data_IF_995925034340
#
_entry.id   IF_995925034340
#
_cell.length_a   1.000
_cell.length_b   1.000
_cell.length_c   1.000
_cell.angle_alpha   90.00
_cell.angle_beta   90.00
_cell.angle_gamma   90.00
#
_symmetry.space_group_name_H-M   'P 1'
#
loop_
_entity.id
_entity.type
_entity.pdbx_description
1 polymer ?
#
# COMPACT_ATOMS: atom_id res chain seq x y z
N UNK A 1 -13.02 -4.86 -18.81
CA UNK A 1 -11.87 -3.86 -18.55
C UNK A 1 -11.50 -2.81 -18.99
N UNK A 2 -10.93 -1.48 -18.84
CA UNK A 2 -10.16 -0.46 -19.39
C UNK A 2 -9.16 -0.74 -19.93
N UNK A 3 -8.96 0.26 -20.91
CA UNK A 3 -7.84 0.08 -22.05
C UNK A 3 -7.04 1.69 -21.39
N UNK A 4 -6.10 1.79 -22.01
CA UNK A 4 -5.06 2.52 -21.67
C UNK A 4 -3.86 2.59 -22.87
N UNK A 5 -3.67 3.95 -24.03
CA UNK A 5 -2.68 4.03 -24.67
C UNK A 5 -2.26 4.81 -24.19
N UNK A 6 -0.62 4.50 -24.43
CA UNK A 6 0.68 5.12 -23.63
C UNK A 6 1.45 5.20 -24.92
N UNK A 7 2.26 6.41 -25.04
CA UNK A 7 3.35 6.89 -26.21
C UNK A 7 4.61 7.04 -25.10
N UNK A 8 5.59 5.73 -26.20
CA UNK A 8 7.07 6.06 -25.05
C UNK A 8 7.84 6.33 -26.19
N UNK A 9 9.22 6.26 -25.80
CA UNK A 9 10.54 6.88 -26.92
C UNK A 9 10.25 6.07 -28.05
N UNK A 10 10.54 5.96 -28.99
CA UNK A 10 10.67 4.76 -30.04
C UNK A 10 11.86 3.94 -30.02
N UNK A 11 13.16 4.41 -29.25
CA UNK A 11 14.40 3.51 -28.67
C UNK A 11 13.56 2.84 -27.74
N UNK A 12 12.96 2.97 -26.77
CA UNK A 12 12.39 2.22 -25.70
C UNK A 12 11.28 1.16 -26.21
N UNK A 13 10.64 1.41 -27.25
CA UNK A 13 9.76 0.56 -28.02
C UNK A 13 10.61 -0.57 -29.04
N UNK A 14 11.50 -0.03 -29.36
CA UNK A 14 12.65 -1.24 -30.08
C UNK A 14 13.09 -2.03 -29.30
N UNK A 15 13.58 -1.58 -27.91
CA UNK A 15 14.64 -2.61 -27.06
C UNK A 15 13.49 -3.11 -26.52
N UNK A 16 12.07 -2.97 -26.02
CA UNK A 16 10.76 -3.80 -25.72
C UNK A 16 10.81 -4.76 -26.38
N UNK A 17 10.65 -4.21 -28.20
CA UNK A 17 10.36 -5.52 -29.27
C UNK A 17 11.04 -7.05 -29.08
N UNK A 18 12.54 -6.43 -28.82
CA UNK A 18 13.59 -7.26 -28.23
C UNK A 18 13.10 -8.71 -27.49
N UNK A 19 12.57 -8.39 -26.29
CA UNK A 19 12.00 -9.42 -25.61
C UNK A 19 10.56 -9.41 -25.67
N UNK A 20 9.94 -10.50 -26.88
CA UNK A 20 8.40 -10.35 -26.96
C UNK A 20 7.68 -11.19 -26.35
N UNK A 21 8.56 -12.06 -25.10
CA UNK A 21 8.24 -13.31 -24.07
C UNK A 21 7.50 -12.22 -23.09
N UNK A 22 7.88 -10.99 -22.51
CA UNK A 22 7.54 -10.33 -22.04
C UNK A 22 6.21 -9.66 -21.92
N UNK A 23 5.05 -9.97 -20.82
CA UNK A 23 4.02 -9.16 -20.96
C UNK A 23 4.47 -7.77 -20.09
N UNK A 24 4.65 -6.98 -21.35
CA UNK A 24 4.57 -5.63 -21.18
C UNK A 24 3.48 -4.67 -20.67
N UNK A 25 2.09 -5.05 -20.95
CA UNK A 25 0.90 -4.69 -20.19
C UNK A 25 0.94 -5.55 -18.48
N UNK A 26 1.37 -6.43 -18.21
CA UNK A 26 1.32 -6.57 -16.80
C UNK A 26 2.37 -5.88 -15.55
N UNK A 27 3.84 -5.64 -16.34
CA UNK A 27 4.17 -4.65 -16.36
C UNK A 27 3.78 -3.38 -16.05
N UNK A 28 3.58 -2.76 -17.15
CA UNK A 28 2.74 -1.66 -17.17
C UNK A 28 1.88 -1.32 -15.43
N UNK A 29 0.90 -2.81 -15.75
CA UNK A 29 -0.40 -2.33 -15.08
C UNK A 29 0.69 -2.25 -13.43
N UNK A 30 1.35 -3.40 -12.84
CA UNK A 30 2.21 -3.60 -11.39
C UNK A 30 2.76 -2.08 -11.32
N UNK A 31 3.93 -1.02 -12.15
CA UNK A 31 3.87 -0.15 -11.86
C UNK A 31 2.71 1.10 -11.55
N UNK A 32 2.10 0.87 -12.32
CA UNK A 32 1.13 2.10 -12.24
C UNK A 32 0.29 1.96 -10.87
N UNK A 33 -0.19 0.42 -10.76
CA UNK A 33 -0.56 0.04 -9.00
C UNK A 33 0.12 0.68 -8.01
N UNK A 34 1.64 0.05 -8.63
CA UNK A 34 2.39 0.60 -7.31
C UNK A 34 2.48 2.15 -7.09
N UNK A 35 2.52 3.34 -7.83
CA UNK A 35 2.65 4.10 -7.52
C UNK A 35 1.71 5.15 -7.29
N UNK A 36 0.51 4.32 -7.67
CA UNK A 36 -0.98 4.59 -7.15
C UNK A 36 -1.45 4.49 -6.02
N UNK A 37 -0.45 3.21 -5.32
CA UNK A 37 -0.89 3.14 -4.23
C UNK A 37 0.07 3.83 -2.91
N UNK A 38 1.49 4.03 -3.78
CA UNK A 38 2.38 4.53 -2.77
C UNK A 38 1.57 5.97 -2.47
N UNK A 39 1.07 7.38 -3.76
CA UNK A 39 0.72 8.80 -3.36
C UNK A 39 -0.41 8.22 -2.79
N UNK A 40 -1.71 7.65 -3.05
CA UNK A 40 -2.82 7.30 -2.22
C UNK A 40 -2.06 7.19 -0.36
N UNK A 41 -1.36 6.14 -0.19
CA UNK A 41 -1.47 6.37 0.99
C UNK A 41 -0.87 7.29 1.61
N UNK A 42 0.12 8.53 1.03
CA UNK A 42 0.64 9.63 1.56
C UNK A 42 -0.03 11.02 1.94
N UNK A 43 -1.51 10.31 1.27
CA UNK A 43 -2.21 11.93 1.11
C UNK A 43 -3.93 11.30 1.84
N UNK A 44 -4.20 10.06 1.72
CA UNK A 44 -5.28 9.96 2.54
C UNK A 44 -5.58 8.59 3.20
N UNK A 45 -4.38 7.85 3.25
CA UNK A 45 -4.20 6.58 3.95
C UNK A 45 -4.94 5.63 3.03
N UNK A 46 -4.20 4.03 3.12
CA UNK A 46 -4.91 3.01 2.36
C UNK A 46 -6.07 2.27 2.83
N UNK A 47 -7.06 1.94 1.74
CA UNK A 47 -8.25 0.53 2.22
C UNK A 47 -7.40 -0.67 2.66
N UNK A 48 -8.09 -1.27 3.21
CA UNK A 48 -8.06 -2.70 3.57
C UNK A 48 -7.51 -3.45 2.07
N UNK A 49 -8.33 -3.42 1.24
CA UNK A 49 -8.20 -4.21 -0.23
C UNK A 49 -6.87 -3.89 -0.84
N UNK A 50 -6.66 -2.08 -0.77
CA UNK A 50 -5.59 -1.77 -1.57
C UNK A 50 -4.10 -1.99 -1.08
N UNK A 51 -4.14 -2.44 0.58
CA UNK A 51 -3.27 -2.98 1.58
C UNK A 51 -2.29 -3.74 0.55
N UNK A 52 -4.03 -4.92 1.00
CA UNK A 52 -3.67 -6.81 0.01
C UNK A 52 -3.29 -6.80 -1.29
N UNK A 53 -3.67 -5.75 -1.87
CA UNK A 53 -2.99 -5.45 -3.32
C UNK A 53 -1.90 -5.08 -3.03
N UNK A 54 -1.45 -4.33 -2.76
CA UNK A 54 0.29 -3.71 -2.18
C UNK A 54 0.98 -4.62 -1.94
N UNK A 55 0.51 -5.90 -1.20
CA UNK A 55 1.22 -6.54 -0.09
C UNK A 55 2.12 -8.04 -1.71
N UNK A 56 0.60 -7.72 -2.64
CA UNK A 56 0.79 -8.80 -2.71
C UNK A 56 1.74 -8.80 -4.29
N UNK A 57 1.72 -7.59 -4.48
CA UNK A 57 2.43 -6.47 -5.21
C UNK A 57 4.09 -6.87 -5.07
N UNK A 58 4.09 -6.80 -4.13
CA UNK A 58 5.75 -7.23 -3.18
C UNK A 58 5.72 -8.43 -2.73
N UNK A 59 5.13 -9.35 -3.48
CA UNK A 59 5.02 -10.51 -3.48
C UNK A 59 4.86 -11.10 -1.75
N UNK A 60 4.39 -10.21 -1.19
CA UNK A 60 4.06 -10.76 0.46
C UNK A 60 2.70 -11.50 0.24
N UNK A 61 2.35 -12.75 1.01
CA UNK A 61 1.73 -13.55 1.29
C UNK A 61 1.23 -12.98 2.79
N UNK A 62 0.49 -12.60 3.06
CA UNK A 62 -0.12 -12.62 5.00
C UNK A 62 -1.06 -13.42 4.62
N UNK A 63 -1.09 -14.58 5.43
CA UNK A 63 -2.17 -15.74 6.27
C UNK A 63 -3.43 -14.38 6.85
N UNK A 64 -4.13 -14.18 6.46
CA UNK A 64 -5.39 -13.08 7.26
C UNK A 64 -5.52 -13.83 8.49
N UNK A 65 -5.44 -13.87 9.53
CA UNK A 65 -5.59 -14.47 10.44
C UNK A 65 -7.22 -13.95 11.15
N UNK A 66 -8.06 -14.45 10.90
CA UNK A 66 -9.39 -14.29 11.45
C UNK A 66 -9.29 -14.78 13.19
N UNK A 67 -9.45 -13.33 13.54
CA UNK A 67 -9.17 -13.45 15.12
C UNK A 67 -10.70 -13.81 16.04
N UNK A 68 -10.53 -14.44 17.22
CA UNK A 68 -12.27 -14.62 17.57
C UNK A 68 -12.17 -12.85 18.19
N UNK A 69 -13.44 -12.68 18.84
CA UNK A 69 -14.09 -10.80 18.80
C UNK A 69 -13.48 -11.33 20.13
N UNK A 70 -12.75 -12.11 21.63
CA UNK A 70 -12.51 -11.43 22.55
C UNK A 70 -11.12 -10.78 22.12
N UNK A 71 -10.16 -11.76 21.11
CA UNK A 71 -9.15 -11.18 20.59
C UNK A 71 -8.89 -9.61 20.08
N UNK A 72 -10.00 -9.45 19.06
CA UNK A 72 -10.07 -8.20 18.74
C UNK A 72 -10.32 -6.99 20.22
N UNK A 73 -10.98 -7.30 21.05
CA UNK A 73 -11.60 -6.12 22.06
C UNK A 73 -9.83 -6.14 23.14
N UNK A 74 -9.00 -7.32 23.08
CA UNK A 74 -7.69 -6.95 23.40
C UNK A 74 -6.79 -5.93 22.96
N UNK A 75 -7.49 -6.32 21.51
CA UNK A 75 -6.20 -5.51 20.75
C UNK A 75 -6.79 -4.07 20.21
N UNK A 76 -7.74 -4.06 20.20
CA UNK A 76 -8.66 -2.20 20.61
C UNK A 76 -7.97 -1.52 21.88
N UNK A 77 -8.55 -2.70 22.91
CA UNK A 77 -7.65 -2.14 24.45
C UNK A 77 -5.90 -1.42 24.88
N UNK A 78 -5.56 -2.84 23.81
CA UNK A 78 -3.96 -2.26 23.74
C UNK A 78 -3.51 -0.59 22.99
N UNK A 79 -4.07 -0.35 21.90
CA UNK A 79 -4.51 0.66 21.24
C UNK A 79 -4.89 1.70 21.81
N UNK A 80 -6.01 1.52 22.41
CA UNK A 80 -5.87 2.79 23.22
C UNK A 80 -5.33 3.52 24.36
N UNK A 81 -4.91 2.17 24.93
CA UNK A 81 -3.67 2.88 26.00
C UNK A 81 -2.35 3.31 25.69
N UNK A 82 -1.86 2.48 24.25
CA UNK A 82 -0.76 3.18 23.50
C UNK A 82 -1.95 4.74 23.06
N UNK A 83 -2.80 5.32 22.67
CA UNK A 83 -3.01 6.68 21.98
C UNK A 83 -3.33 7.14 23.30
N UNK A 84 -3.47 6.42 24.69
CA UNK A 84 -3.39 7.41 25.77
C UNK A 84 -2.16 7.90 26.02
N UNK A 85 -1.46 6.89 25.88
CA UNK A 85 0.57 7.50 26.35
C UNK A 85 0.63 8.58 25.40
N UNK A 86 0.57 8.59 24.07
CA UNK A 86 0.49 9.21 22.88
C UNK A 86 0.45 10.62 23.49
N UNK A 87 -0.84 11.10 23.77
CA UNK A 87 -1.87 11.84 24.16
C UNK A 87 -0.54 12.87 25.22
N UNK A 88 -0.67 12.18 26.58
CA UNK A 88 0.25 12.21 27.37
C UNK A 88 1.31 13.06 27.44
N UNK A 89 2.08 12.40 26.60
CA UNK A 89 3.58 12.95 25.97
C UNK A 89 3.60 13.95 25.42
N UNK A 90 2.53 14.16 24.53
CA UNK A 90 2.16 15.64 23.85
C UNK A 90 2.21 16.44 24.34
N UNK A 91 0.69 16.29 25.84
CA UNK A 91 0.32 17.26 26.46
C UNK A 91 1.91 17.75 27.56
N UNK A 92 3.02 16.96 27.93
CA UNK A 92 4.11 17.25 28.15
C UNK A 92 5.01 18.36 27.44
N UNK A 93 5.22 17.87 26.42
CA UNK A 93 6.03 18.78 25.22
C UNK A 93 5.20 19.76 25.32
N UNK A 94 4.08 20.45 24.98
CA UNK A 94 3.54 21.19 24.71
C UNK A 94 3.45 22.39 26.44
N UNK A 95 3.79 21.93 27.33
CA UNK A 95 3.86 22.95 28.81
C UNK A 95 5.21 23.11 28.77
N UNK A 96 5.99 22.34 28.15
CA UNK A 96 7.42 22.53 27.94
C UNK A 96 7.86 23.90 27.26
N UNK A 97 6.87 24.25 26.17
CA UNK A 97 7.28 25.80 25.22
C UNK A 97 6.61 27.13 26.02
#
# INVERSE_FOLDING_TARGET
>A
MANITLRIPDELYELMKEFKEVNWSEIARRAILRELLKLKARKRGLTRKEVLMYMSLIGMSTEIKAYSYDKEIELLNKIKEREKYRLMLLSELEKGK
#
